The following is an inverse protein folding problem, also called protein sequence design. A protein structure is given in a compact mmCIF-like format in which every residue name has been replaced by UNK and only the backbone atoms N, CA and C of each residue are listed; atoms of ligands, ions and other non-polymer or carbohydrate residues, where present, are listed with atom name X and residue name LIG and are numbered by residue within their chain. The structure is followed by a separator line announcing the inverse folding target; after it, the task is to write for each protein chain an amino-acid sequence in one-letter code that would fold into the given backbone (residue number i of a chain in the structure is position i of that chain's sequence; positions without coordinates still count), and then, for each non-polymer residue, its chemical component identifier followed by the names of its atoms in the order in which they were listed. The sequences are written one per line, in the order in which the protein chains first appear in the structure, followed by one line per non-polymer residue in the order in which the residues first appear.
data_IF_301958588814
#
_entry.id   IF_301958588814
#
_cell.length_a   1.000
_cell.length_b   1.000
_cell.length_c   1.000
_cell.angle_alpha   90.00
_cell.angle_beta   90.00
_cell.angle_gamma   90.00
#
_symmetry.space_group_name_H-M   'P 1'
#
loop_
_entity.id
_entity.type
_entity.pdbx_description
1 polymer ?
#
# COMPACT_ATOMS: atom_id res chain seq x y z
N UNK A 1 -11.32 -13.49 -2.78
CA UNK A 1 -11.32 -13.81 -1.21
C UNK A 1 -12.66 -15.21 -1.23
N UNK A 2 -11.81 -16.59 -0.93
CA UNK A 2 -12.43 -17.51 -1.10
C UNK A 2 -12.77 -17.91 0.41
N UNK A 3 -11.80 -17.78 1.20
CA UNK A 3 -11.68 -18.05 2.83
C UNK A 3 -12.62 -17.11 3.44
N UNK A 4 -13.73 -17.88 4.73
CA UNK A 4 -14.40 -16.83 5.87
C UNK A 4 -12.76 -15.96 6.38
N UNK A 5 -11.90 -16.59 6.27
CA UNK A 5 -10.35 -16.24 7.41
C UNK A 5 -9.45 -14.96 6.49
N UNK A 6 -9.72 -15.00 4.85
CA UNK A 6 -9.49 -14.05 4.23
C UNK A 6 -10.42 -12.31 4.23
N UNK A 7 -11.96 -13.03 4.64
CA UNK A 7 -12.48 -11.73 4.80
C UNK A 7 -12.68 -10.96 6.01
N UNK A 8 -12.19 -11.89 7.46
CA UNK A 8 -12.41 -11.09 8.66
C UNK A 8 -10.68 -10.42 8.65
N UNK A 9 -9.78 -11.14 7.91
CA UNK A 9 -8.26 -9.95 7.88
C UNK A 9 -8.61 -9.05 7.04
N UNK A 10 -9.40 -9.07 6.09
CA UNK A 10 -9.35 -7.52 5.11
C UNK A 10 -10.04 -6.96 6.27
N UNK A 11 -11.22 -7.28 6.50
CA UNK A 11 -12.16 -6.60 7.43
C UNK A 11 -11.28 -6.02 8.45
N UNK A 12 -10.70 -7.19 9.63
CA UNK A 12 -9.62 -6.59 10.73
C UNK A 12 -8.79 -5.34 10.24
N UNK A 13 -7.90 -5.70 8.90
CA UNK A 13 -7.30 -4.43 8.41
C UNK A 13 -7.61 -3.28 8.03
N UNK A 14 -9.31 -3.26 7.38
CA UNK A 14 -9.87 -2.03 7.12
C UNK A 14 -9.97 -1.38 8.47
N UNK A 15 -10.56 -2.12 9.53
CA UNK A 15 -11.10 -1.60 10.50
C UNK A 15 -10.04 -0.66 11.16
N UNK A 16 -8.73 -1.36 11.35
CA UNK A 16 -7.94 -1.19 11.94
C UNK A 16 -6.85 0.03 11.63
N UNK A 17 -6.90 -0.02 10.08
CA UNK A 17 -6.39 1.03 9.19
C UNK A 17 -7.25 2.36 8.89
N UNK A 18 -8.58 2.34 9.06
CA UNK A 18 -9.92 3.47 8.79
C UNK A 18 -10.39 3.94 10.48
N UNK A 19 -10.08 3.43 11.37
CA UNK A 19 -10.01 3.93 13.09
C UNK A 19 -8.84 4.98 12.82
N UNK A 20 -7.85 4.83 12.80
CA UNK A 20 -6.12 4.87 12.42
C UNK A 20 -6.19 6.15 12.76
N UNK A 21 -6.92 7.12 11.30
CA UNK A 21 -7.64 8.16 10.75
C UNK A 21 -8.09 9.09 12.22
N UNK A 22 -9.21 7.91 13.11
CA UNK A 22 -10.10 8.77 13.91
C UNK A 22 -8.98 8.93 15.39
N UNK A 23 -8.10 7.72 15.56
CA UNK A 23 -7.21 8.10 17.05
C UNK A 23 -6.46 8.80 16.32
N UNK A 24 -5.56 9.28 15.40
CA UNK A 24 -4.93 10.30 14.97
C UNK A 24 -5.39 12.07 15.36
N UNK A 25 -6.99 12.14 14.87
CA UNK A 25 -7.78 12.92 15.27
C UNK A 25 -7.67 13.46 16.69
N UNK A 26 -7.88 12.42 17.47
CA UNK A 26 -7.98 12.49 18.78
C UNK A 26 -6.45 12.67 19.79
N UNK A 27 -5.97 12.40 19.05
CA UNK A 27 -4.14 12.63 19.47
C UNK A 27 -3.57 13.81 19.03
N UNK A 28 -3.81 14.74 17.99
CA UNK A 28 -3.65 15.79 17.91
C UNK A 28 -4.62 16.97 18.04
N UNK A 29 -5.25 16.82 19.34
CA UNK A 29 -6.40 17.81 19.82
C UNK A 29 -5.10 18.60 21.36
N UNK A 30 -4.11 17.34 21.59
CA UNK A 30 -2.78 17.48 22.50
C UNK A 30 -1.73 17.77 22.56
N UNK A 31 -1.46 16.46 21.33
CA UNK A 31 -0.01 16.39 20.67
C UNK A 31 0.63 16.83 19.46
N UNK A 32 1.38 18.30 19.39
CA UNK A 32 1.72 18.50 18.06
C UNK A 32 2.39 17.38 16.79
N UNK A 33 1.84 17.37 15.71
CA UNK A 33 1.27 16.56 14.64
C UNK A 33 2.89 15.44 14.32
N UNK A 34 4.01 16.15 14.28
CA UNK A 34 5.51 15.46 13.60
C UNK A 34 5.66 14.44 14.80
N UNK A 35 5.76 14.87 16.83
CA UNK A 35 6.04 14.37 17.54
C UNK A 35 4.97 13.41 18.03
N UNK A 36 3.78 13.36 17.74
CA UNK A 36 2.80 12.16 17.70
C UNK A 36 3.09 10.88 16.86
N UNK A 37 3.66 11.62 15.44
CA UNK A 37 3.82 10.74 14.01
C UNK A 37 4.83 10.37 15.22
N UNK A 38 6.06 10.74 15.50
CA UNK A 38 7.65 9.88 16.29
C UNK A 38 7.37 8.96 17.35
N UNK A 39 6.56 9.48 18.56
CA UNK A 39 6.13 8.67 19.60
C UNK A 39 5.51 7.09 19.13
N UNK A 40 4.36 7.43 17.95
CA UNK A 40 3.65 6.12 17.54
C UNK A 40 4.34 5.39 16.69
N UNK A 41 5.64 6.00 16.31
CA UNK A 41 6.65 4.69 15.46
C UNK A 41 7.76 3.88 16.68
N UNK A 42 8.31 5.00 17.70
CA UNK A 42 8.58 4.45 18.92
C UNK A 42 8.28 3.32 19.49
N UNK A 43 6.89 2.89 19.59
CA UNK A 43 5.91 2.11 20.07
C UNK A 43 6.15 1.11 18.70
N UNK A 44 5.99 0.92 17.46
CA UNK A 44 6.14 0.10 16.66
C UNK A 44 7.37 -0.42 16.32
N UNK A 45 8.32 0.45 16.59
CA UNK A 45 9.88 -0.10 16.31
C UNK A 45 10.05 -0.79 17.92
N UNK A 46 10.08 -0.43 18.87
CA UNK A 46 9.94 -1.56 19.84
C UNK A 46 9.38 -3.02 19.72
N UNK A 47 7.67 -2.99 19.22
CA UNK A 47 7.02 -4.07 19.40
C UNK A 47 7.96 -4.92 17.77
N UNK A 48 8.29 -4.32 16.59
CA UNK A 48 8.77 -5.00 15.36
C UNK A 48 10.49 -5.79 16.07
N UNK A 49 11.39 -4.58 16.52
CA UNK A 49 12.31 -5.13 17.51
C UNK A 49 12.05 -6.20 18.23
N UNK A 50 11.31 -6.63 19.52
CA UNK A 50 10.46 -7.34 19.86
C UNK A 50 10.44 -8.53 19.35
N UNK A 51 9.70 -8.76 17.93
CA UNK A 51 9.52 -9.48 17.38
C UNK A 51 10.80 -10.39 16.27
N UNK A 52 11.59 -9.66 16.38
CA UNK A 52 12.88 -9.91 15.58
C UNK A 52 13.48 -10.67 16.50
N UNK A 53 13.56 -10.57 17.89
CA UNK A 53 14.49 -11.12 18.67
C UNK A 53 13.31 -11.95 19.37
N UNK A 54 12.32 -12.25 19.49
CA UNK A 54 11.52 -13.68 19.98
C UNK A 54 11.51 -14.92 19.03
N UNK A 55 11.70 -14.22 17.70
CA UNK A 55 11.47 -15.27 16.63
C UNK A 55 13.06 -15.49 15.92
N UNK A 56 14.20 -14.87 16.19
CA UNK A 56 15.19 -15.18 15.95
C UNK A 56 15.77 -14.88 14.27
N UNK A 57 15.06 -13.90 13.92
CA UNK A 57 15.05 -13.01 12.89
C UNK A 57 16.55 -12.71 12.66
N UNK A 58 17.10 -12.85 11.37
CA UNK A 58 18.45 -12.21 10.91
C UNK A 58 17.87 -10.78 11.08
N UNK A 59 18.80 -9.66 12.01
CA UNK A 59 18.46 -8.36 11.72
C UNK A 59 19.46 -7.39 11.55
N UNK A 60 20.70 -7.80 11.00
CA UNK A 60 21.57 -7.12 10.43
C UNK A 60 21.85 -7.20 9.33
N UNK A 61 21.69 -5.67 8.53
CA UNK A 61 21.71 -5.52 7.27
C UNK A 61 23.30 -6.05 6.77
N UNK A 62 22.77 -6.78 5.89
CA UNK A 62 24.59 -7.72 5.04
C UNK A 62 24.73 -6.75 3.22
N UNK A 63 24.13 -6.30 3.07
CA UNK A 63 23.96 -5.95 1.52
C UNK A 63 23.91 -3.95 1.50
N UNK A 64 24.62 -3.52 0.42
CA UNK A 64 24.16 -2.17 0.30
C UNK A 64 22.75 -2.47 0.19
N UNK A 65 22.02 -3.44 -0.85
CA UNK A 65 20.09 -3.60 -0.86
C UNK A 65 19.77 -3.00 0.36
N UNK A 66 20.23 -3.61 1.46
CA UNK A 66 19.76 -4.03 2.40
C UNK A 66 19.61 -2.35 2.98
N UNK A 67 20.26 -1.95 3.32
CA UNK A 67 20.99 -0.31 3.78
C UNK A 67 20.55 0.37 3.17
N UNK A 68 19.96 0.34 1.19
CA UNK A 68 18.78 1.06 0.49
C UNK A 68 18.04 0.73 0.69
N UNK A 69 17.40 -0.50 1.53
CA UNK A 69 16.03 -0.52 1.35
C UNK A 69 15.66 -0.04 2.95
N UNK A 70 16.52 0.23 4.15
CA UNK A 70 16.46 0.95 5.15
C UNK A 70 16.01 2.03 5.19
N UNK A 71 16.66 2.88 4.04
CA UNK A 71 16.75 4.54 4.02
C UNK A 71 15.66 4.52 3.47
N UNK A 72 15.34 3.78 2.30
CA UNK A 72 13.78 4.42 1.46
C UNK A 72 12.70 3.77 1.74
N UNK A 73 12.47 3.05 2.99
CA UNK A 73 11.62 3.04 3.79
C UNK A 73 11.53 3.44 5.02
N UNK A 74 12.40 4.05 5.81
CA UNK A 74 12.61 4.85 7.25
C UNK A 74 12.44 6.26 6.49
N UNK A 75 12.54 6.89 5.53
CA UNK A 75 13.17 8.24 4.64
C UNK A 75 11.52 8.55 4.67
N UNK A 76 11.75 7.89 3.53
CA UNK A 76 10.59 8.15 2.66
C UNK A 76 8.76 7.36 3.00
N UNK A 77 8.98 6.20 3.30
CA UNK A 77 7.60 5.41 3.61
C UNK A 77 7.11 6.02 5.14
N UNK A 78 7.96 5.98 5.79
CA UNK A 78 7.74 6.00 7.25
C UNK A 78 7.78 7.95 7.94
N UNK A 79 9.02 8.13 7.61
CA UNK A 79 9.23 9.65 8.10
C UNK A 79 8.72 10.68 7.45
N UNK A 80 8.77 10.89 5.87
CA UNK A 80 8.60 11.83 5.43
C UNK A 80 6.92 11.89 5.31
N UNK A 81 6.68 10.58 4.72
CA UNK A 81 5.21 10.08 4.51
C UNK A 81 4.14 10.84 6.29
N UNK A 82 4.79 10.12 7.00
CA UNK A 82 3.88 10.52 8.43
C UNK A 82 3.86 11.68 8.41
N UNK A 83 5.25 11.94 8.30
CA UNK A 83 5.37 13.77 9.11
C UNK A 83 3.96 14.47 8.02
N UNK A 84 3.60 14.43 6.58
CA UNK A 84 3.11 14.71 6.01
C UNK A 84 1.75 14.64 6.20
N UNK A 85 1.41 13.45 6.70
CA UNK A 85 0.18 12.65 6.93
C UNK A 85 -0.23 13.81 8.07
N UNK A 86 0.60 13.50 9.14
CA UNK A 86 -0.11 14.16 10.19
C UNK A 86 -0.21 15.19 10.23
N UNK A 87 0.67 16.14 9.29
CA UNK A 87 0.95 17.73 9.40
C UNK A 87 -0.83 18.12 8.86
N UNK A 88 -0.96 17.20 7.63
CA UNK A 88 -2.10 17.44 7.19
C UNK A 88 -3.56 17.22 7.20
N UNK A 89 -3.31 16.18 8.43
CA UNK A 89 -4.27 15.85 9.02
C UNK A 89 -4.97 16.77 9.99
N UNK A 90 -3.96 17.53 10.38
CA UNK A 90 -4.32 18.65 11.71
C UNK A 90 -4.81 20.07 11.03
N UNK A 91 -5.38 19.95 9.47
CA UNK A 91 -5.98 20.66 9.26
C UNK A 91 -7.27 20.05 8.29
N UNK A 92 -7.64 18.69 8.18
CA UNK A 92 -8.93 18.39 8.07
C UNK A 92 -9.70 16.86 8.48
N UNK A 93 -10.68 17.00 8.14
CA UNK A 93 -10.83 15.98 8.74
C UNK A 93 -10.77 14.08 8.91
N UNK A 94 -10.20 13.26 9.66
CA UNK A 94 -10.44 12.06 9.58
C UNK A 94 -10.97 11.42 7.76
N UNK A 95 -11.98 11.54 7.95
CA UNK A 95 -12.45 11.20 6.55
C UNK A 95 -11.98 11.62 5.48
N UNK A 96 -11.30 12.95 5.23
CA UNK A 96 -10.36 13.85 4.47
C UNK A 96 -9.41 13.19 4.01
N UNK A 97 -8.74 12.63 4.96
CA UNK A 97 -7.33 12.38 5.41
C UNK A 97 -7.29 10.96 4.70
N UNK A 98 -8.19 10.06 4.93
CA UNK A 98 -8.40 8.26 4.80
C UNK A 98 -8.81 8.42 3.13
N UNK A 99 -9.33 9.63 2.52
CA UNK A 99 -10.11 9.68 1.22
C UNK A 99 -8.98 9.91 0.37
N UNK A 100 -7.87 11.04 0.89
CA UNK A 100 -7.00 11.59 0.12
C UNK A 100 -5.91 10.45 -0.08
N UNK A 101 -5.59 9.56 1.15
CA UNK A 101 -4.43 8.84 1.36
C UNK A 101 -4.86 7.86 0.08
N UNK A 102 -6.40 7.47 -0.39
CA UNK A 102 -6.81 6.34 -1.21
C UNK A 102 -6.24 6.52 -2.62
N UNK A 103 -5.77 7.49 -2.73
CA UNK A 103 -4.85 7.78 -4.21
C UNK A 103 -4.10 7.11 -4.28
N UNK A 104 -3.37 6.36 -3.26
CA UNK A 104 -1.61 5.63 -3.35
C UNK A 104 -1.94 4.83 -4.58
N UNK A 105 -2.68 3.84 -4.47
CA UNK A 105 -2.26 2.57 -5.95
C UNK A 105 -3.45 3.69 -7.46
N UNK A 106 -3.92 4.61 -7.15
CA UNK A 106 -4.47 4.83 -8.61
C UNK A 106 -2.64 6.26 -8.76
N UNK A 107 -1.92 6.65 -8.02
CA UNK A 107 -0.60 7.27 -8.01
C UNK A 107 0.28 6.88 -8.56
N UNK A 108 0.35 5.48 -8.53
CA UNK A 108 1.30 4.61 -8.29
C UNK A 108 1.84 3.33 -9.85
N UNK A 109 0.90 3.53 -10.74
CA UNK A 109 1.15 3.19 -12.24
C UNK A 109 2.04 4.52 -12.99
N UNK A 110 1.39 5.39 -12.98
CA UNK A 110 2.05 6.49 -13.44
C UNK A 110 3.71 6.87 -12.82
N UNK A 111 4.28 7.18 -11.40
CA UNK A 111 5.44 7.10 -10.86
C UNK A 111 6.16 6.26 -11.21
N UNK A 112 5.45 4.38 -11.11
CA UNK A 112 6.28 3.65 -11.78
C UNK A 112 6.30 3.58 -12.75
N UNK A 113 6.21 4.01 -14.46
CA UNK A 113 6.32 4.21 -15.47
C UNK A 113 7.92 5.63 -15.71
N UNK A 114 7.66 6.11 -14.90
CA UNK A 114 9.18 7.58 -14.54
C UNK A 114 10.08 6.76 -14.06
N UNK A 115 10.36 5.21 -12.95
CA UNK A 115 10.78 5.06 -12.70
C UNK A 115 11.43 3.73 -12.62
N UNK A 116 10.55 2.40 -13.15
CA UNK A 116 10.92 1.66 -13.94
C UNK A 116 10.90 1.37 -15.08
N UNK A 117 12.12 0.89 -16.05
CA UNK A 117 12.21 1.11 -17.23
C UNK A 117 11.23 0.45 -18.28
N UNK A 118 10.52 -0.69 -18.09
CA UNK A 118 9.58 -1.59 -18.61
C UNK A 118 8.13 -1.98 -18.38
N UNK A 119 8.34 -0.26 -17.42
CA UNK A 119 6.54 -0.43 -17.16
C UNK A 119 5.52 0.54 -18.21
N UNK A 120 4.50 -0.18 -18.14
CA UNK A 120 3.65 0.80 -19.43
C UNK A 120 1.94 0.98 -18.89
N UNK A 121 2.00 2.15 -19.37
CA UNK A 121 0.70 2.98 -18.49
C UNK A 121 -0.34 2.82 -19.76
N UNK A 122 -1.47 2.08 -19.73
CA UNK A 122 -2.53 2.12 -20.86
C UNK A 122 -3.43 3.53 -20.12
N UNK A 123 -4.23 3.69 -21.60
CA UNK A 123 -4.63 4.48 -21.76
C UNK A 123 -6.25 5.54 -20.32
N UNK A 124 -6.89 3.71 -20.36
CA UNK A 124 -8.01 3.77 -19.06
C UNK A 124 -7.22 4.42 -18.11
N UNK A 125 -5.91 4.09 -17.77
CA UNK A 125 -5.19 4.27 -16.65
C UNK A 125 -4.80 5.73 -16.23
N UNK A 126 -4.54 6.68 -17.51
CA UNK A 126 -4.35 8.14 -17.65
C UNK A 126 -5.50 8.76 -17.45
N UNK A 127 -7.02 8.37 -17.99
CA UNK A 127 -8.54 9.15 -17.64
C UNK A 127 -8.71 8.21 -16.03
N UNK A 128 -8.15 7.43 -15.88
CA UNK A 128 -8.49 7.22 -14.02
C UNK A 128 -7.89 8.12 -12.90
N UNK A 129 -6.53 8.06 -13.81
CA UNK A 129 -5.77 9.01 -12.80
C UNK A 129 -6.60 10.36 -12.77
N UNK A 130 -7.19 11.33 -14.09
CA UNK A 130 -7.54 12.70 -13.95
C UNK A 130 -8.75 12.51 -13.63
N UNK A 131 -9.79 11.08 -13.55
CA UNK A 131 -11.38 11.38 -12.66
C UNK A 131 -10.39 11.52 -11.17
N UNK A 132 -9.09 10.41 -10.80
CA UNK A 132 -8.77 10.52 -9.09
C UNK A 132 -8.62 12.13 -8.78
N UNK A 133 -8.15 13.09 -9.35
CA UNK A 133 -7.40 13.88 -9.37
C UNK A 133 -8.62 14.50 -9.04
N UNK A 134 -9.92 14.51 -10.06
CA UNK A 134 -10.90 15.77 -10.28
C UNK A 134 -11.94 15.35 -8.97
N UNK A 135 -11.85 14.05 -7.93
CA UNK A 135 -12.22 13.71 -7.03
C UNK A 135 -11.63 14.77 -6.00
N UNK A 136 -10.08 14.87 -5.87
CA UNK A 136 -9.11 15.66 -4.69
C UNK A 136 -10.13 16.78 -4.97
N UNK A 137 -9.76 17.83 -6.27
CA UNK A 137 -10.08 19.52 -6.24
C UNK A 137 -11.75 19.29 -5.52
N UNK A 138 -12.81 18.56 -5.97
CA UNK A 138 -14.28 18.72 -5.28
C UNK A 138 -14.45 18.22 -3.70
N UNK A 139 -12.91 17.66 -3.14
CA UNK A 139 -12.88 17.77 -2.04
C UNK A 139 -12.03 18.71 -1.42
N UNK A 140 -11.22 19.33 -2.03
CA UNK A 140 -10.24 20.72 -1.54
C UNK A 140 -10.72 21.91 -1.42
N UNK A 141 -12.42 22.21 -2.64
CA UNK A 141 -12.45 23.15 -2.84
C UNK A 141 -14.17 23.37 -2.00
N UNK A 142 -14.38 23.16 -0.81
CA UNK A 142 -15.65 23.18 -0.33
C UNK A 142 -15.84 24.49 -0.39
N UNK A 143 -16.66 25.65 -0.38
CA UNK A 143 -17.40 26.81 -0.88
C UNK A 143 -16.11 28.28 -0.85
N UNK A 144 -14.91 27.75 -1.96
CA UNK A 144 -14.39 28.90 -2.57
C UNK A 144 -13.54 29.40 -1.53
N UNK A 145 -13.13 29.68 -0.09
CA UNK A 145 -12.22 29.56 0.64
C UNK A 145 -10.58 28.60 0.39
N UNK A 146 -9.90 29.41 0.39
CA UNK A 146 -8.67 29.09 0.23
C UNK A 146 -7.93 28.77 1.57
N UNK A 147 -8.49 28.48 2.99
CA UNK A 147 -8.53 28.17 4.03
C UNK A 147 -7.20 27.34 4.28
N UNK A 148 -7.19 26.83 5.43
CA UNK A 148 -6.00 25.77 6.27
C UNK A 148 -6.28 24.57 5.39
N UNK A 149 -7.84 23.87 5.20
CA UNK A 149 -8.27 22.81 4.49
C UNK A 149 -7.35 22.91 3.42
N UNK A 150 -7.33 23.66 2.30
CA UNK A 150 -6.48 23.34 1.26
C UNK A 150 -4.62 22.98 1.25
N UNK A 151 -4.42 23.53 2.32
CA UNK A 151 -2.77 23.62 2.98
C UNK A 151 -2.87 22.25 3.52
N UNK A 152 -3.67 21.32 4.45
CA UNK A 152 -4.20 19.79 4.62
C UNK A 152 -4.37 18.72 3.36
N UNK A 153 -4.86 19.42 2.75
CA UNK A 153 -4.89 18.46 1.12
C UNK A 153 -3.99 18.34 0.63
N UNK A 154 -2.65 19.75 0.22
CA UNK A 154 -1.63 19.76 0.04
C UNK A 154 -1.00 18.85 0.51
N UNK A 155 -0.84 18.90 2.07
CA UNK A 155 0.26 18.25 2.53
C UNK A 155 0.23 16.41 2.48
N UNK A 156 -1.52 15.96 2.54
CA UNK A 156 -1.50 14.91 1.94
C UNK A 156 -1.44 14.29 0.75
N UNK A 157 -1.43 15.22 -0.13
CA UNK A 157 -0.64 14.58 -1.45
C UNK A 157 0.97 14.37 -1.36
N UNK A 158 1.19 15.35 -0.80
CA UNK A 158 2.78 15.21 -0.73
C UNK A 158 2.48 14.05 0.19
N UNK A 159 2.23 13.73 0.92
CA UNK A 159 2.29 12.14 1.81
C UNK A 159 2.32 11.08 0.95
N UNK A 160 1.22 11.17 0.51
CA UNK A 160 1.04 9.99 -0.91
C UNK A 160 1.82 9.98 -1.95
N UNK A 161 2.59 10.99 -2.74
CA UNK A 161 3.27 11.20 -3.65
C UNK A 161 4.76 10.51 -3.04
N UNK A 162 5.21 10.99 -1.48
CA UNK A 162 6.10 10.31 -1.07
C UNK A 162 6.13 9.31 -0.63
N UNK A 163 5.12 8.44 -0.45
CA UNK A 163 4.65 6.79 -0.21
C UNK A 163 5.19 6.32 -1.52
N UNK A 164 4.18 7.09 -2.02
CA UNK A 164 3.93 6.21 -3.87
C UNK A 164 5.59 6.02 -4.31
N UNK A 165 6.33 6.91 -4.55
CA UNK A 165 7.90 7.29 -4.54
C UNK A 165 8.78 6.00 -3.95
N UNK A 166 8.58 6.41 -2.46
CA UNK A 166 9.38 5.45 -2.04
C UNK A 166 8.51 3.87 -1.86
N UNK A 167 7.76 3.28 -2.14
CA UNK A 167 7.21 1.91 -2.41
C UNK A 167 8.11 1.88 -4.23
N UNK A 168 7.68 2.44 -4.85
CA UNK A 168 8.40 2.50 -6.22
C UNK A 168 10.01 2.16 -6.52
N UNK A 169 10.60 2.43 -5.10
CA UNK A 169 11.60 2.69 -5.30
C UNK A 169 12.94 1.19 -4.46
N UNK A 170 11.50 1.15 -3.26
CA UNK A 170 11.74 -0.30 -2.85
C UNK A 170 11.33 -1.37 -3.32
N UNK A 171 10.61 -1.77 -4.43
CA UNK A 171 10.35 -2.35 -5.13
C UNK A 171 11.89 -2.74 -6.55
N UNK A 172 12.69 -1.76 -6.00
CA UNK A 172 13.94 -1.64 -7.14
C UNK A 172 14.84 -2.47 -6.02
N UNK A 173 15.11 -2.63 -5.09
CA UNK A 173 15.54 -2.97 -3.86
C UNK A 173 15.93 -4.40 -4.04
N UNK A 174 17.12 -5.40 -4.10
CA UNK A 174 17.21 -6.44 -4.04
C UNK A 174 18.22 -6.69 -2.56
N UNK A 175 17.06 -7.22 -1.86
CA UNK A 175 17.40 -7.17 0.18
C UNK A 175 17.41 -8.39 0.11
N UNK A 176 18.15 -8.58 1.32
CA UNK A 176 18.12 -9.85 2.22
C UNK A 176 17.53 -10.03 3.37
N UNK A 177 17.41 -9.21 3.70
CA UNK A 177 16.51 -8.87 5.20
C UNK A 177 15.45 -9.23 5.07
N UNK A 178 14.87 -10.32 6.41
CA UNK A 178 13.67 -10.85 6.61
C UNK A 178 12.32 -9.25 6.60
N UNK A 179 11.35 -9.34 6.26
CA UNK A 179 10.37 -8.56 6.52
C UNK A 179 10.58 -7.95 7.37
N UNK A 180 9.91 -8.30 8.36
CA UNK A 180 10.55 -7.71 10.06
C UNK A 180 11.37 -7.18 10.41
N UNK A 181 12.14 -7.77 10.04
CA UNK A 181 13.74 -6.90 10.36
C UNK A 181 13.90 -5.74 9.40
N UNK A 182 13.37 -5.56 8.40
CA UNK A 182 13.28 -4.41 7.14
C UNK A 182 12.06 -3.17 8.02
N UNK A 183 10.97 -3.66 8.67
CA UNK A 183 9.89 -3.41 9.34
C UNK A 183 10.62 -2.43 10.30
N UNK A 184 11.51 -3.36 11.55
CA UNK A 184 11.88 -2.67 12.54
C UNK A 184 13.25 -1.90 12.57
N UNK A 185 13.65 -1.80 11.54
CA UNK A 185 15.02 -0.78 10.89
C UNK A 185 14.08 0.30 10.37
N UNK A 186 12.93 0.44 9.41
CA UNK A 186 12.22 1.44 9.29
C UNK A 186 11.38 2.07 10.18
N UNK A 187 10.93 1.53 11.16
CA UNK A 187 9.93 2.06 12.22
C UNK A 187 11.39 2.87 12.94
N UNK A 188 12.32 2.44 13.23
CA UNK A 188 13.78 3.26 14.05
C UNK A 188 14.12 4.32 13.81
N UNK A 189 14.41 4.35 12.09
CA UNK A 189 14.88 4.76 11.10
C UNK A 189 13.52 6.52 11.36
N UNK A 190 12.58 6.08 10.85
CA UNK A 190 11.43 6.90 10.74
C UNK A 190 11.14 7.56 11.53
N UNK A 191 11.18 6.84 12.59
CA UNK A 191 11.08 7.61 14.33
C UNK A 191 12.16 8.79 14.57
N UNK A 192 13.48 8.53 14.14
CA UNK A 192 14.27 9.13 14.53
C UNK A 192 14.25 10.08 13.90
N UNK A 193 14.15 10.15 12.74
CA UNK A 193 13.76 10.88 11.73
C UNK A 193 12.92 12.15 11.97
N UNK A 194 11.53 12.05 12.18
CA UNK A 194 10.49 12.62 12.91
C UNK A 194 10.71 13.04 14.64
N UNK A 195 11.56 12.57 15.29
CA UNK A 195 11.99 13.07 16.56
C UNK A 195 12.65 14.32 16.63
N UNK A 196 13.73 14.61 15.45
CA UNK A 196 14.34 15.50 14.98
C UNK A 196 13.82 16.35 13.84
N UNK A 197 12.78 15.98 13.21
CA UNK A 197 12.31 16.90 12.24
C UNK A 197 10.97 17.99 13.00
N UNK A 198 10.54 17.43 14.45
CA UNK A 198 9.92 17.95 15.24
C UNK A 198 10.44 19.04 16.05
N UNK A 199 12.00 17.99 16.70
CA UNK A 199 12.75 19.11 17.03
C UNK A 199 13.04 20.15 16.72
N UNK A 200 13.30 20.82 15.16
CA UNK A 200 13.39 21.60 14.57
C UNK A 200 12.23 22.43 14.13
N UNK A 201 11.15 22.49 14.22
CA UNK A 201 10.01 22.67 13.91
C UNK A 201 9.75 23.45 14.91
N UNK A 202 9.64 24.91 14.79
CA UNK A 202 9.70 26.13 15.54
C UNK A 202 8.07 26.09 16.28
N UNK A 203 7.16 25.42 15.70
CA UNK A 203 5.77 25.24 16.53
C UNK A 203 5.60 24.12 17.18
N UNK A 204 6.78 22.95 17.35
CA UNK A 204 7.19 22.09 17.96
C UNK A 204 7.80 22.30 19.06
N UNK A 205 8.90 23.03 18.37
CA UNK A 205 9.97 23.32 19.67
C UNK A 205 9.69 23.76 20.84
N UNK A 206 9.37 22.97 22.08
CA UNK A 206 9.40 23.53 23.58
C UNK A 206 8.01 23.82 23.65
N UNK A 207 7.48 23.68 23.19
CA UNK A 207 6.03 23.07 23.83
C UNK A 207 5.99 22.04 25.16
N UNK A 208 5.43 22.03 26.00
CA UNK A 208 5.38 21.11 27.13
C UNK A 208 4.32 19.99 26.69
N UNK A 209 4.80 18.78 27.10
CA UNK A 209 3.94 17.65 26.03
C UNK A 209 3.16 17.08 27.75
N UNK A 210 2.29 17.43 27.40
CA UNK A 210 0.71 17.10 28.19
C UNK A 210 -0.08 16.20 27.56
N UNK A 211 0.29 15.01 27.94
CA UNK A 211 -0.22 14.13 27.58
C UNK A 211 -1.32 13.49 28.21
N UNK A 212 -2.92 14.11 27.05
CA UNK A 212 -3.72 13.60 27.63
C UNK A 212 -4.29 12.33 27.86
N UNK A 213 -4.73 11.54 28.73
CA UNK A 213 -4.83 10.28 28.47
C UNK A 213 -5.61 9.59 27.50
N UNK A 214 -6.68 10.16 26.63
CA UNK A 214 -7.11 10.34 25.48
C UNK A 214 -6.16 9.80 24.55
N UNK A 215 -5.02 10.96 24.18
CA UNK A 215 -3.62 10.84 23.13
C UNK A 215 -2.97 9.89 23.85
N UNK A 216 -2.50 9.51 25.18
CA UNK A 216 -1.81 7.96 25.36
C UNK A 216 -2.60 6.81 25.00
N UNK A 217 -4.00 6.58 24.88
CA UNK A 217 -4.63 5.66 24.75
C UNK A 217 -4.68 5.48 22.96
N UNK A 218 -4.89 7.25 22.49
CA UNK A 218 -4.76 6.85 20.90
C UNK A 218 -3.17 6.39 20.29
N UNK A 219 -2.11 6.94 21.13
CA UNK A 219 -0.50 6.93 20.77
C UNK A 219 -0.78 4.96 20.75
N UNK A 220 -1.58 4.41 21.76
CA UNK A 220 -0.91 2.78 21.77
C UNK A 220 -1.57 2.21 21.25
N UNK A 221 -2.96 2.59 20.93
CA UNK A 221 -3.93 2.24 19.73
C UNK A 221 -3.34 1.86 18.39
N UNK A 222 -2.21 3.02 18.23
CA UNK A 222 -1.88 3.21 16.31
C UNK A 222 -1.25 2.81 16.81
N UNK A 223 0.24 2.90 17.66
CA UNK A 223 1.43 1.99 17.82
C UNK A 223 1.02 0.10 17.75
N UNK A 224 0.38 -0.42 18.43
CA UNK A 224 0.06 -1.35 18.67
C UNK A 224 -1.10 -1.76 17.69
N UNK A 225 -1.95 -1.54 17.33
CA UNK A 225 -2.94 -2.26 16.39
C UNK A 225 -2.99 -1.89 15.15
N UNK A 226 -3.10 -0.52 14.90
CA UNK A 226 -2.74 -0.16 13.34
C UNK A 226 -1.86 -0.08 12.69
N UNK A 227 -0.71 -0.18 13.43
CA UNK A 227 1.05 -0.27 12.92
C UNK A 227 1.21 -1.67 12.99
N UNK A 228 1.88 -2.25 14.47
CA UNK A 228 2.19 -3.59 14.39
C UNK A 228 0.92 -4.81 13.78
N UNK A 229 -0.32 -4.69 14.58
CA UNK A 229 -1.29 -5.97 13.93
C UNK A 229 -1.62 -5.56 13.01
N UNK A 230 -1.73 -4.27 12.29
CA UNK A 230 -2.06 -3.79 10.75
C UNK A 230 -1.25 -4.52 9.82
N UNK A 231 -0.17 -3.98 10.01
CA UNK A 231 1.03 -4.45 9.19
C UNK A 231 0.95 -6.55 9.40
N UNK A 232 1.18 -6.75 10.19
CA UNK A 232 0.33 -8.27 10.14
C UNK A 232 -0.24 -8.43 9.55
N UNK A 233 -1.69 -7.94 9.70
CA UNK A 233 -2.76 -8.58 8.89
C UNK A 233 -2.75 -8.25 7.69
N UNK A 234 -1.73 -7.21 7.05
CA UNK A 234 -1.72 -7.11 5.88
C UNK A 234 -0.81 -7.98 4.90
N UNK A 235 0.23 -8.24 5.88
CA UNK A 235 1.19 -9.57 5.10
C UNK A 235 0.83 -11.08 5.20
N UNK A 236 0.20 -11.11 6.20
CA UNK A 236 -1.01 -12.28 6.21
C UNK A 236 -2.18 -12.16 4.99
N UNK A 237 -2.78 -11.31 4.71
CA UNK A 237 -3.51 -10.94 3.72
C UNK A 237 -2.99 -11.11 2.27
N UNK A 238 -1.74 -10.56 2.15
CA UNK A 238 -1.01 -10.58 0.81
C UNK A 238 -0.51 -11.63 0.86
N UNK A 239 -0.09 -12.66 1.49
CA UNK A 239 0.48 -14.10 1.34
C UNK A 239 -0.88 -15.03 0.98
N UNK A 240 -2.23 -14.92 1.38
CA UNK A 240 -3.09 -15.40 1.19
C UNK A 240 -3.38 -14.95 -0.45
N UNK A 241 -4.01 -13.98 -0.77
CA UNK A 241 -4.97 -13.04 -1.32
C UNK A 241 -4.25 -12.66 -2.73
N UNK A 242 -3.07 -12.18 -2.23
CA UNK A 242 -1.61 -11.09 -3.61
C UNK A 242 -2.24 -10.20 -3.25
N UNK A 243 -1.50 -9.08 -3.84
CA UNK A 243 -1.30 -7.60 -3.79
C UNK A 243 -2.67 -6.95 -4.62
N UNK A 244 -2.96 -8.02 -5.54
CA UNK A 244 -4.34 -7.16 -6.29
C UNK A 244 -5.34 -6.72 -5.12
N UNK A 245 -5.57 -8.20 -4.50
CA UNK A 245 -6.94 -8.01 -3.54
C UNK A 245 -6.56 -7.75 -2.73
N UNK A 246 -5.15 -7.80 -1.60
CA UNK A 246 -5.03 -6.74 -0.68
C UNK A 246 -5.39 -5.33 -0.72
N UNK A 247 -4.71 -5.10 -2.02
CA UNK A 247 -5.08 -3.51 -2.17
C UNK A 247 -6.02 -2.91 -2.32
N UNK A 248 -7.56 -3.91 -2.16
CA UNK A 248 -8.74 -3.03 -1.98
C UNK A 248 -9.00 -2.69 -0.76
N UNK A 249 -8.54 -2.70 0.27
CA UNK A 249 -8.49 -2.49 1.74
C UNK A 249 -8.21 -0.79 1.74
N UNK A 250 -7.36 -0.33 0.64
CA UNK A 250 -7.73 1.26 0.72
C UNK A 250 -8.96 1.84 0.22
N UNK A 251 -9.62 0.55 -0.21
CA UNK A 251 -10.60 1.47 -0.39
C UNK A 251 -11.95 1.72 0.67
N UNK A 252 -11.65 0.40 1.41
CA UNK A 252 -12.47 -0.28 2.52
C UNK A 252 -12.27 1.08 3.18
N UNK A 253 -10.87 1.45 3.81
CA UNK A 253 -10.25 2.42 4.92
C UNK A 253 -11.23 3.67 5.20
N UNK A 254 -11.36 4.36 3.65
CA UNK A 254 -11.92 5.60 4.06
C UNK A 254 -13.41 5.64 4.26
N UNK A 255 -14.34 4.37 3.98
CA UNK A 255 -15.52 4.00 4.10
C UNK A 255 -15.92 4.02 6.04
N UNK A 256 -14.62 3.19 6.57
CA UNK A 256 -14.50 3.05 7.97
C UNK A 256 -13.92 4.38 8.69
N UNK A 257 -12.82 5.26 7.94
CA UNK A 257 -12.62 6.52 8.67
C UNK A 257 -14.14 7.36 8.84
N UNK A 258 -14.52 7.25 7.49
CA UNK A 258 -16.12 8.33 7.49
C UNK A 258 -16.70 7.77 8.59
N UNK A 259 -17.20 6.53 8.64
CA UNK A 259 -18.43 6.28 9.49
C UNK A 259 -18.08 6.46 10.92
N UNK A 260 -16.75 6.54 11.40
CA UNK A 260 -15.93 6.15 12.51
C UNK A 260 -16.02 7.50 12.64
N UNK A 261 -14.89 8.42 11.86
CA UNK A 261 -14.94 9.99 12.35
C UNK A 261 -16.85 10.71 12.33
N UNK A 262 -17.81 10.15 11.55
CA UNK A 262 -19.63 10.91 12.08
C UNK A 262 -19.67 10.17 13.28
N UNK A 263 -19.69 9.07 13.69
CA UNK A 263 -20.21 8.55 14.78
C UNK A 263 -19.63 8.18 15.90
N UNK A 264 -18.18 8.68 15.81
CA UNK A 264 -17.34 8.53 17.38
C UNK A 264 -16.45 10.66 17.83
N UNK A 265 -15.95 10.95 16.19
CA UNK A 265 -15.52 12.53 16.67
C UNK A 265 -16.89 13.44 16.33
N UNK A 266 -18.26 12.84 15.91
CA UNK A 266 -19.19 14.02 15.12
C UNK A 266 -18.93 14.83 14.36
N UNK A 267 -18.19 14.07 13.23
CA UNK A 267 -17.66 15.17 12.18
C UNK A 267 -18.72 15.10 10.49
N UNK A 268 -18.65 15.99 9.84
CA UNK A 268 -19.67 16.50 9.22
C UNK A 268 -19.15 15.76 8.00
N UNK A 269 -20.01 14.94 7.22
CA UNK A 269 -19.52 14.25 5.91
C UNK A 269 -20.58 15.38 4.93
N UNK A 270 -19.93 16.09 4.28
CA UNK A 270 -20.16 16.83 3.11
C UNK A 270 -20.67 15.99 1.75
N UNK A 271 -21.43 16.54 0.91
CA UNK A 271 -21.88 16.36 -0.32
C UNK A 271 -20.74 16.27 -1.11
N UNK A 272 -19.26 17.05 -0.94
CA UNK A 272 -18.50 17.44 -1.85
C UNK A 272 -17.65 15.91 -1.44
N UNK A 273 -17.49 15.62 -0.06
CA UNK A 273 -16.56 14.35 0.20
C UNK A 273 -17.34 13.20 -0.41
N UNK A 274 -18.31 12.87 -0.49
CA UNK A 274 -19.09 11.70 -0.99
C UNK A 274 -19.09 12.02 -2.65
N UNK A 275 -18.93 12.90 -2.88
CA UNK A 275 -19.03 13.16 -4.76
C UNK A 275 -17.58 12.92 -4.77
N UNK A 276 -16.65 13.56 -4.22
CA UNK A 276 -15.19 13.59 -4.36
C UNK A 276 -14.39 12.00 -4.17
N UNK A 277 -15.16 11.47 -3.60
CA UNK A 277 -14.59 9.75 -2.77
C UNK A 277 -15.17 8.84 -4.04
N UNK A 278 -16.45 8.97 -4.52
CA UNK A 278 -17.26 8.51 -5.95
C UNK A 278 -15.79 8.91 -6.77
N UNK A 279 -15.80 9.59 -7.33
CA UNK A 279 -14.57 10.11 -8.31
C UNK A 279 -13.82 9.25 -7.97
N UNK A 280 -12.88 9.35 -7.07
CA UNK A 280 -11.71 8.44 -6.81
C UNK A 280 -11.88 6.99 -6.80
N UNK A 281 -13.01 6.36 -6.42
CA UNK A 281 -13.42 5.07 -6.64
C UNK A 281 -13.26 5.04 -8.10
N UNK A 282 -14.01 5.68 -8.69
CA UNK A 282 -14.42 5.66 -10.34
C UNK A 282 -13.06 5.79 -10.82
N UNK A 283 -12.30 6.84 -10.72
CA UNK A 283 -10.95 6.86 -11.28
C UNK A 283 -10.08 5.40 -11.00
N UNK A 284 -10.34 4.94 -9.84
CA UNK A 284 -9.46 3.52 -9.51
C UNK A 284 -10.09 2.30 -10.27
N UNK A 285 -11.69 2.45 -10.42
CA UNK A 285 -12.06 1.26 -11.20
C UNK A 285 -11.48 1.34 -12.73
N UNK A 286 -11.43 2.95 -13.05
CA UNK A 286 -11.23 2.78 -14.53
C UNK A 286 -9.38 2.45 -14.81
N UNK A 287 -8.58 2.74 -13.72
CA UNK A 287 -7.36 2.24 -13.47
C UNK A 287 -6.81 1.05 -13.66
N UNK A 288 -7.53 -0.18 -13.08
CA UNK A 288 -7.82 -1.56 -12.94
C UNK A 288 -8.88 -2.27 -13.82
N UNK A 289 -9.25 -1.49 -14.83
CA UNK A 289 -10.75 -2.41 -15.57
C UNK A 289 -10.47 -3.64 -16.36
N UNK A 290 -9.28 -3.78 -16.86
CA UNK A 290 -8.88 -4.79 -17.24
C UNK A 290 -8.48 -5.85 -15.91
N UNK A 291 -8.42 -5.52 -15.30
CA UNK A 291 -8.66 -6.68 -13.99
C UNK A 291 -9.73 -6.99 -13.47
N UNK A 292 -10.57 -5.67 -13.31
CA UNK A 292 -12.14 -6.28 -12.72
C UNK A 292 -12.55 -6.86 -13.89
N UNK A 293 -12.55 -6.37 -15.69
CA UNK A 293 -13.49 -7.18 -16.06
C UNK A 293 -13.14 -8.63 -16.61
N UNK A 294 -11.81 -8.91 -16.03
CA UNK A 294 -11.30 -10.27 -15.99
C UNK A 294 -12.28 -11.13 -14.69
N UNK A 295 -12.46 -10.14 -13.21
CA UNK A 295 -12.95 -11.16 -12.53
C UNK A 295 -14.74 -11.07 -12.37
N UNK A 296 -15.30 -9.93 -13.37
CA UNK A 296 -16.38 -9.74 -13.30
C UNK A 296 -17.38 -10.47 -14.80
N UNK A 297 -16.32 -10.14 -15.94
CA UNK A 297 -17.02 -10.90 -16.89
C UNK A 297 -17.51 -12.28 -16.88
N UNK A 298 -16.62 -13.12 -16.25
CA UNK A 298 -17.62 -14.62 -16.12
C UNK A 298 -18.77 -14.61 -15.69
N UNK A 299 -19.38 -13.70 -14.91
CA UNK A 299 -20.41 -13.15 -13.91
C UNK A 299 -21.30 -12.68 -14.24
N UNK A 300 -20.91 -12.11 -15.35
CA UNK A 300 -21.79 -11.46 -16.33
C UNK A 300 -21.96 -11.96 -17.66
N UNK A 301 -21.79 -12.95 -17.91
CA UNK A 301 -21.69 -14.14 -19.68
C UNK A 301 -21.03 -13.74 -20.22
N UNK A 302 -20.53 -12.14 -19.85
CA UNK A 302 -18.73 -12.84 -21.12
C UNK A 302 -17.65 -13.50 -20.57
N UNK A 303 -17.56 -14.15 -21.04
CA UNK A 303 -16.11 -15.16 -20.44
C UNK A 303 -15.42 -15.19 -21.99
N UNK A 304 -14.16 -14.64 -21.57
CA UNK A 304 -13.01 -15.37 -23.11
C UNK A 304 -13.42 -16.31 -23.74
N UNK A 305 -13.85 -16.33 -24.72
CA UNK A 305 -14.19 -17.67 -25.72
C UNK A 305 -12.72 -18.97 -25.25
N UNK A 306 -13.19 -19.49 -24.21
CA UNK A 306 -11.99 -20.60 -24.71
C UNK A 306 -11.80 -20.89 -25.76
N UNK A 307 -10.50 -20.43 -26.42
CA UNK A 307 -9.78 -20.85 -27.30
C UNK A 307 -9.56 -22.79 -27.39
N UNK A 308 -10.10 -23.60 -27.84
CA UNK A 308 -9.98 -24.76 -27.62
C UNK A 308 -8.23 -25.02 -27.54
N UNK A 309 -8.13 -25.93 -26.43
CA UNK A 309 -6.64 -25.86 -26.04
C UNK A 309 -5.87 -26.24 -27.29
N UNK A 310 -5.22 -25.99 -27.83
CA UNK A 310 -4.42 -26.50 -28.88
C UNK A 310 -3.32 -26.02 -28.36
N UNK A 311 -2.08 -27.33 -28.38
CA UNK A 311 -0.97 -27.95 -27.97
C UNK A 311 -0.55 -27.86 -26.34
N UNK A 312 0.39 -29.07 -26.42
CA UNK A 312 0.67 -29.78 -25.01
C UNK A 312 1.21 -29.06 -24.94
N UNK A 313 1.39 -28.16 -23.34
CA UNK A 313 3.07 -27.59 -22.38
C UNK A 313 3.61 -28.60 -22.33
N UNK A 314 4.99 -27.77 -22.70
CA UNK A 314 6.07 -28.48 -22.46
C UNK A 314 6.58 -28.01 -21.04
N UNK A 315 6.68 -28.64 -20.14
CA UNK A 315 7.25 -28.15 -18.55
C UNK A 315 8.42 -28.23 -18.16
N UNK A 316 9.64 -27.06 -18.48
CA UNK A 316 10.98 -27.11 -18.60
C UNK A 316 11.25 -26.62 -17.03
N UNK A 317 11.61 -27.14 -16.18
CA UNK A 317 12.11 -26.72 -14.80
C UNK A 317 11.07 -26.11 -13.96
N UNK A 318 9.92 -26.22 -14.33
CA UNK A 318 8.97 -26.56 -13.38
C UNK A 318 7.80 -25.53 -13.80
N UNK A 319 8.23 -24.73 -14.85
CA UNK A 319 7.86 -23.51 -15.83
C UNK A 319 6.90 -23.93 -16.89
N UNK A 320 5.81 -23.94 -17.22
CA UNK A 320 5.14 -24.30 -18.60
C UNK A 320 5.17 -23.17 -19.49
N UNK A 321 5.40 -23.94 -20.81
CA UNK A 321 5.67 -22.96 -22.10
C UNK A 321 4.97 -23.51 -22.83
N UNK A 322 3.93 -23.00 -23.04
CA UNK A 322 3.21 -22.98 -24.56
C UNK A 322 3.94 -23.40 -25.76
N UNK A 323 3.97 -24.06 -26.37
CA UNK A 323 5.16 -23.91 -27.95
C UNK A 323 3.75 -23.32 -28.59
N UNK A 324 4.37 -22.22 -29.29
CA UNK A 324 3.82 -21.98 -30.51
C UNK A 324 3.64 -22.66 -31.67
N UNK A 325 2.75 -22.86 -32.27
CA UNK A 325 2.42 -23.66 -32.89
C UNK A 325 3.01 -23.16 -34.58
N UNK A 326 3.57 -22.38 -34.68
CA UNK A 326 3.61 -21.51 -36.16
C UNK A 326 5.67 -21.73 -36.34
N UNK A 327 6.26 -22.37 -35.40
CA UNK A 327 7.96 -22.28 -35.43
C UNK A 327 8.46 -23.82 -35.98
N UNK A 328 7.72 -24.82 -35.96
CA UNK A 328 8.42 -25.99 -36.97
C UNK A 328 7.62 -25.83 -37.73
N UNK A 329 8.70 -25.94 -39.24
CA UNK A 329 8.82 -26.06 -40.51
C UNK A 329 9.32 -27.67 -40.24
N UNK A 330 8.66 -28.45 -41.15
CA UNK A 330 8.78 -29.81 -41.76
C UNK A 330 10.16 -30.28 -41.93
N UNK A 331 10.20 -30.69 -40.62
CA UNK A 331 11.97 -31.76 -40.73
C UNK A 331 11.71 -33.14 -41.45
N UNK A 332 11.96 -33.21 -42.52
CA UNK A 332 11.68 -34.54 -43.21
C UNK A 332 12.24 -35.64 -42.80
N UNK A 333 11.79 -36.18 -42.09
CA UNK A 333 12.76 -38.04 -41.42
C UNK A 333 12.66 -39.06 -42.44
N UNK A 334 13.43 -38.70 -43.33
CA UNK A 334 13.04 -40.00 -44.44
C UNK A 334 15.47 -40.40 -43.68
N UNK A 335 14.73 -41.64 -42.90
CA UNK A 335 15.31 -43.14 -42.68
C UNK A 335 15.51 -43.24 -41.63
N UNK A 336 15.06 -44.62 -41.75
CA UNK A 336 14.90 -45.71 -40.58
C UNK A 336 15.92 -46.79 -40.80
N UNK A 337 16.47 -46.36 -39.85
CA UNK A 337 17.99 -47.39 -39.75
C UNK A 337 16.76 -48.56 -38.78
N UNK A 338 17.53 -49.34 -39.23
CA UNK A 338 17.06 -50.89 -37.87
C UNK A 338 18.23 -51.12 -37.55
N UNK A 339 17.87 -50.94 -36.17
CA UNK A 339 18.72 -51.58 -34.80
C UNK A 339 18.84 -53.14 -35.19
N UNK A 340 19.32 -53.96 -35.64
CA UNK A 340 19.03 -55.15 -35.05
C UNK A 340 19.82 -55.70 -33.73
N UNK A 341 18.94 -56.50 -32.79
CA UNK A 341 19.92 -57.44 -31.80
C UNK A 341 20.73 -57.99 -32.31
N UNK A 342 21.90 -58.11 -31.63
CA UNK A 342 23.01 -58.88 -31.49
C UNK A 342 23.27 -59.50 -29.94
N UNK A 343 22.98 -60.56 -30.29
CA UNK A 343 23.13 -61.57 -28.81
C UNK A 343 24.49 -62.09 -29.19
N UNK A 344 25.06 -61.94 -28.40
CA UNK A 344 26.76 -63.07 -28.32
C UNK A 344 27.54 -62.63 -27.30
N UNK A 345 27.55 -64.15 -26.60
CA UNK A 345 28.90 -64.57 -25.74
C UNK A 345 29.79 -64.60 -26.34
N UNK A 346 30.56 -64.04 -25.07
CA UNK A 346 31.77 -64.74 -24.47
C UNK A 346 31.92 -64.15 -23.35
#
# INVERSE_FOLDING_TARGET
MTSKRDILLFLALAIAWGTAFSAIEIGLESLPPILFAALRFDVAAVLFVAAVVALGLEWRPQTSGDWTAIAVAGVLLVGAHFAFLFVGQSYVSSAVAAIVTSLIPILTPPIALLVLPRYRVRAPAVVGLAVGLAGIVVIAVPGGSLDGHLVGVGFLLASVLVFVVGSVLLERTVRTLPMVSLQAWAMAVGAAILHGASALHPAESGVGLTLAPSALVALVYLGVVCTAGGFLAYFLLLERVGATEASLVNYAVPVVAAVVGWAALGETITLATIGGFALIVAGFALCKIDVLWRQVGPLVGYGPRRRPAAGRGVVVDGNQYLADDDTYGEYDTGESERITHGTGAD
#
